data_IF_048031915022
#
_entry.id   IF_048031915022
#
_cell.length_a   1.000
_cell.length_b   1.000
_cell.length_c   1.000
_cell.angle_alpha   90.00
_cell.angle_beta   90.00
_cell.angle_gamma   90.00
#
_symmetry.space_group_name_H-M   'P 1'
#
loop_
_entity.id
_entity.type
_entity.pdbx_description
1 polymer ?
#
# COMPACT_ATOMS: atom_id res chain seq x y z
N UNK A 1 -22.81 31.17 18.51
CA UNK A 1 -22.83 30.01 17.92
C UNK A 1 -23.93 28.86 17.64
N UNK A 2 -24.69 29.17 17.87
CA UNK A 2 -26.03 28.51 17.29
C UNK A 2 -26.64 28.30 16.28
N UNK A 3 -26.05 29.09 15.11
CA UNK A 3 -26.52 28.61 13.49
C UNK A 3 -25.44 27.90 12.97
N UNK A 4 -24.48 28.17 13.38
CA UNK A 4 -23.14 26.86 12.92
C UNK A 4 -23.16 25.63 13.41
N UNK A 5 -23.80 25.30 14.62
CA UNK A 5 -24.41 24.04 15.68
C UNK A 5 -25.29 23.35 14.33
N UNK A 6 -26.25 24.38 14.25
CA UNK A 6 -27.73 24.03 13.46
C UNK A 6 -27.06 23.31 11.99
N UNK A 7 -26.21 23.90 11.25
CA UNK A 7 -25.12 23.44 9.68
C UNK A 7 -24.87 22.58 10.52
N UNK A 8 -23.91 22.36 11.52
CA UNK A 8 -23.17 21.38 11.65
C UNK A 8 -23.78 19.84 12.29
N UNK A 9 -24.69 20.01 12.33
CA UNK A 9 -25.63 18.97 12.58
C UNK A 9 -26.01 18.59 11.11
N UNK A 10 -26.53 18.72 9.93
CA UNK A 10 -26.67 17.83 9.11
C UNK A 10 -25.43 16.93 8.64
N UNK A 11 -24.32 17.44 8.94
CA UNK A 11 -23.18 16.36 9.02
C UNK A 11 -22.94 15.41 10.04
N UNK A 12 -23.71 14.84 10.60
CA UNK A 12 -23.65 13.64 11.68
C UNK A 12 -24.08 12.31 10.90
N UNK A 13 -23.23 11.11 10.81
CA UNK A 13 -23.22 10.02 10.69
C UNK A 13 -21.95 9.76 9.74
N UNK A 14 -20.79 10.75 9.55
CA UNK A 14 -19.90 10.23 9.15
C UNK A 14 -18.48 9.79 9.98
N UNK A 15 -18.59 9.48 11.06
CA UNK A 15 -18.11 8.58 12.32
C UNK A 15 -17.16 9.93 12.80
N UNK A 16 -17.50 11.05 12.52
CA UNK A 16 -16.55 12.27 13.30
C UNK A 16 -17.36 13.05 14.55
N UNK A 17 -16.35 13.56 15.28
CA UNK A 17 -17.00 14.23 16.95
C UNK A 17 -17.98 15.08 16.01
N UNK A 18 -19.20 15.69 17.17
CA UNK A 18 -20.04 16.81 16.79
C UNK A 18 -19.50 18.07 16.65
N UNK A 19 -18.64 17.85 18.01
CA UNK A 19 -17.76 19.03 18.69
C UNK A 19 -16.58 19.78 17.49
N UNK A 20 -15.88 18.84 16.58
CA UNK A 20 -14.86 19.21 15.82
C UNK A 20 -15.60 19.74 14.94
N UNK A 21 -16.93 19.28 14.30
CA UNK A 21 -17.39 19.84 12.92
C UNK A 21 -18.05 21.31 13.50
N UNK A 22 -18.65 21.54 14.42
CA UNK A 22 -18.80 23.03 14.80
C UNK A 22 -17.50 24.13 15.14
N UNK A 23 -16.13 23.53 15.85
CA UNK A 23 -15.27 24.25 15.56
C UNK A 23 -14.76 24.75 14.11
N UNK A 24 -14.71 23.41 13.41
CA UNK A 24 -14.65 23.75 12.12
C UNK A 24 -15.16 24.72 11.09
N UNK A 25 -16.53 24.42 11.42
CA UNK A 25 -18.07 25.17 10.89
C UNK A 25 -17.31 26.67 11.57
N UNK A 26 -17.01 26.66 12.71
CA UNK A 26 -16.69 28.47 13.03
C UNK A 26 -15.64 28.76 12.64
N UNK A 27 -14.62 27.92 12.06
CA UNK A 27 -13.24 28.78 11.29
C UNK A 27 -13.94 29.24 9.98
N UNK A 28 -15.05 28.27 9.59
CA UNK A 28 -15.46 28.80 8.26
C UNK A 28 -16.31 30.08 8.79
N UNK A 29 -17.04 30.62 9.37
CA UNK A 29 -18.07 31.87 9.76
C UNK A 29 -16.80 32.97 9.91
N UNK A 30 -15.66 32.50 10.74
CA UNK A 30 -14.47 33.76 10.57
C UNK A 30 -14.20 34.03 9.47
N UNK A 31 -13.71 33.26 8.38
CA UNK A 31 -13.39 33.21 7.48
C UNK A 31 -14.75 34.04 6.12
N UNK A 32 -15.75 33.89 6.44
CA UNK A 32 -16.56 34.84 6.19
C UNK A 32 -16.84 35.83 6.35
N UNK A 33 -16.64 36.32 7.86
CA UNK A 33 -17.20 37.83 8.56
C UNK A 33 -16.35 38.29 7.78
N UNK A 34 -14.73 38.22 7.70
CA UNK A 34 -14.02 38.43 7.18
C UNK A 34 -13.85 38.95 5.40
N UNK A 35 -14.65 38.38 5.21
CA UNK A 35 -14.60 38.56 3.10
C UNK A 35 -16.29 39.35 3.12
N UNK A 36 -17.06 39.24 4.19
CA UNK A 36 -18.47 40.04 4.10
C UNK A 36 -18.17 41.54 3.74
N UNK A 37 -18.95 41.94 2.45
CA UNK A 37 -19.38 43.22 2.39
C UNK A 37 -21.04 43.47 3.03
N UNK A 38 -20.62 44.64 3.60
CA UNK A 38 -22.08 44.71 3.97
C UNK A 38 -23.02 45.83 3.23
N UNK A 39 -22.04 46.16 2.34
CA UNK A 39 -22.72 47.18 1.19
C UNK A 39 -23.67 46.39 0.20
N UNK A 40 -23.42 44.85 -0.11
CA UNK A 40 -24.14 43.90 -0.88
C UNK A 40 -25.45 43.45 0.36
N UNK A 41 -26.41 43.99 -0.14
CA UNK A 41 -27.77 43.75 0.08
C UNK A 41 -28.02 42.18 0.40
N UNK A 42 -27.20 41.68 0.77
CA UNK A 42 -27.37 40.10 1.24
C UNK A 42 -27.15 40.01 2.45
N UNK A 43 -27.87 39.06 3.27
CA UNK A 43 -27.49 39.00 4.86
C UNK A 43 -26.56 38.08 5.26
N UNK A 44 -25.49 38.42 6.32
CA UNK A 44 -24.50 38.33 6.77
C UNK A 44 -24.48 36.35 6.22
N UNK A 45 -25.57 35.83 7.50
CA UNK A 45 -25.97 34.09 7.60
C UNK A 45 -25.85 33.66 6.14
N UNK A 46 -26.50 34.36 4.96
CA UNK A 46 -26.97 33.68 4.09
C UNK A 46 -25.14 33.90 3.16
N UNK A 47 -24.27 34.96 3.25
CA UNK A 47 -23.20 34.55 2.78
C UNK A 47 -22.37 33.73 3.87
N UNK A 48 -22.68 33.96 4.68
CA UNK A 48 -21.44 32.52 5.67
C UNK A 48 -22.18 30.85 5.72
N UNK A 49 -23.09 30.60 5.12
CA UNK A 49 -23.31 29.49 4.87
C UNK A 49 -22.23 28.52 4.17
N UNK A 50 -21.83 29.32 2.85
CA UNK A 50 -21.39 28.50 2.11
C UNK A 50 -19.83 28.63 2.47
N UNK A 51 -19.19 29.26 2.95
CA UNK A 51 -18.21 29.13 4.04
C UNK A 51 -17.73 28.26 5.15
N UNK A 52 -19.11 28.44 5.96
CA UNK A 52 -19.37 27.32 7.08
C UNK A 52 -19.48 25.63 6.28
N UNK A 53 -20.06 25.29 5.48
CA UNK A 53 -20.34 24.20 4.91
C UNK A 53 -19.06 23.62 3.97
N UNK A 54 -18.14 24.77 3.20
CA UNK A 54 -16.49 24.48 2.89
C UNK A 54 -15.76 23.78 3.68
N UNK A 55 -15.72 24.90 5.05
CA UNK A 55 -14.93 23.95 5.90
C UNK A 55 -14.62 22.60 6.31
N UNK A 56 -16.50 22.58 6.68
CA UNK A 56 -16.72 21.39 7.37
C UNK A 56 -16.69 19.98 6.21
N UNK A 57 -16.49 20.43 5.59
CA UNK A 57 -16.49 19.20 4.27
C UNK A 57 -15.42 19.38 3.89
N UNK A 58 -14.04 20.04 3.63
CA UNK A 58 -13.09 19.71 3.55
C UNK A 58 -12.43 19.01 5.06
N UNK A 59 -12.50 19.18 5.91
CA UNK A 59 -12.31 18.81 7.47
C UNK A 59 -13.04 16.99 7.29
N UNK A 60 -14.28 17.16 6.83
CA UNK A 60 -15.00 15.55 6.94
C UNK A 60 -13.55 14.63 5.66
N UNK A 61 -13.57 15.23 4.65
CA UNK A 61 -12.63 14.68 3.69
C UNK A 61 -11.37 14.64 4.30
N UNK A 62 -10.54 15.03 4.77
CA UNK A 62 -9.18 14.95 5.39
C UNK A 62 -9.23 13.73 6.56
N UNK A 63 -10.23 13.65 7.03
CA UNK A 63 -10.15 13.04 8.67
C UNK A 63 -11.53 11.96 8.93
N UNK A 64 -12.57 11.81 7.84
CA UNK A 64 -13.34 10.41 8.18
C UNK A 64 -12.54 9.17 7.59
N UNK A 65 -11.45 8.88 7.51
CA UNK A 65 -10.74 7.58 7.29
C UNK A 65 -8.83 7.72 7.97
N UNK A 66 -8.57 6.60 8.43
CA UNK A 66 -7.41 6.81 8.50
C UNK A 66 -6.37 7.06 7.30
N UNK A 67 -6.60 6.87 6.34
CA UNK A 67 -5.38 6.10 5.02
C UNK A 67 -5.84 7.44 4.44
N UNK A 68 -5.06 8.32 4.09
CA UNK A 68 -5.89 9.66 3.13
C UNK A 68 -5.18 9.37 1.98
N UNK A 69 -6.03 9.43 0.93
CA UNK A 69 -6.09 9.27 -0.44
C UNK A 69 -6.27 10.44 -1.29
N UNK A 70 -5.75 11.25 -2.08
CA UNK A 70 -5.81 12.29 -2.92
C UNK A 70 -6.85 12.36 -3.78
N UNK A 71 -8.23 12.70 -3.52
CA UNK A 71 -9.61 12.77 -4.20
C UNK A 71 -9.96 13.61 -5.20
N UNK A 72 -10.17 13.29 -6.41
CA UNK A 72 -10.66 14.01 -7.51
C UNK A 72 -12.22 14.76 -7.19
N UNK A 73 -12.61 15.41 -8.00
CA UNK A 73 -13.57 16.61 -7.94
C UNK A 73 -14.94 15.71 -8.08
N UNK A 74 -14.73 14.78 -8.96
CA UNK A 74 -15.62 13.63 -8.88
C UNK A 74 -15.82 13.26 -7.63
N UNK A 75 -14.78 12.66 -6.98
CA UNK A 75 -14.83 11.57 -5.95
C UNK A 75 -15.51 12.79 -4.37
N UNK A 76 -14.99 13.55 -4.60
CA UNK A 76 -15.99 14.95 -3.94
C UNK A 76 -17.40 14.93 -3.84
N UNK A 77 -17.62 15.20 -5.30
CA UNK A 77 -19.22 14.69 -5.62
C UNK A 77 -19.68 13.74 -5.16
N UNK A 78 -19.28 12.80 -5.54
CA UNK A 78 -20.10 10.88 -4.90
C UNK A 78 -19.95 11.38 -3.54
N UNK A 79 -19.01 11.42 -3.03
CA UNK A 79 -19.24 11.23 -0.86
C UNK A 79 -19.61 11.62 -0.52
N UNK A 80 -20.65 13.36 -0.69
CA UNK A 80 -21.62 13.73 -0.03
C UNK A 80 -22.74 13.40 -0.63
N UNK A 81 -22.79 12.83 -1.98
CA UNK A 81 -24.37 12.51 -3.23
C UNK A 81 -24.68 11.24 -2.96
N UNK A 82 -23.37 10.08 -3.32
CA UNK A 82 -23.65 8.99 -2.76
C UNK A 82 -24.49 8.08 -2.01
N UNK A 83 -23.79 8.29 -0.98
CA UNK A 83 -24.79 8.26 0.47
C UNK A 83 -26.53 8.65 0.54
N UNK A 84 -26.67 9.38 0.03
CA UNK A 84 -28.16 9.98 0.24
C UNK A 84 -28.61 9.48 -1.20
N UNK A 85 -28.20 8.91 -2.40
CA UNK A 85 -28.77 8.27 -3.69
C UNK A 85 -28.72 6.83 -3.47
N UNK A 86 -27.61 6.18 -2.68
CA UNK A 86 -28.11 4.73 -1.78
C UNK A 86 -28.88 4.35 -0.68
N UNK A 87 -29.85 6.04 0.01
CA UNK A 87 -30.63 5.50 1.36
C UNK A 87 -31.67 4.74 1.25
N UNK A 88 -32.07 4.24 -0.10
CA UNK A 88 -33.10 3.30 -0.23
C UNK A 88 -32.38 1.68 -0.99
N UNK A 89 -30.97 1.89 -0.88
CA UNK A 89 -30.62 0.67 -1.14
C UNK A 89 -29.32 -0.03 -0.30
N UNK A 90 -29.77 -0.99 0.86
CA UNK A 90 -29.09 -1.59 2.27
C UNK A 90 -27.68 -2.56 1.24
N UNK A 91 -28.07 -2.93 -0.28
CA UNK A 91 -26.78 -3.86 -0.43
C UNK A 91 -25.79 -2.94 -1.26
N UNK A 92 -24.68 -3.63 -2.15
CA UNK A 92 -23.85 -3.12 -2.56
C UNK A 92 -24.61 -2.59 -3.88
N UNK A 93 -23.87 -1.74 -4.31
CA UNK A 93 -24.79 -1.53 -5.37
C UNK A 93 -24.41 -2.11 -6.81
N UNK A 94 -26.22 -2.25 -7.31
CA UNK A 94 -25.62 -3.50 -8.93
C UNK A 94 -25.51 -2.14 -9.99
N UNK A 95 -24.54 -3.08 -10.56
CA UNK A 95 -24.02 -2.59 -12.38
C UNK A 95 -24.90 -1.57 -12.84
N UNK A 96 -26.22 -1.71 -12.75
CA UNK A 96 -27.19 -1.03 -13.90
C UNK A 96 -27.29 0.30 -12.71
N UNK A 97 -27.48 -0.04 -11.45
CA UNK A 97 -27.40 1.19 -10.36
C UNK A 97 -26.27 2.21 -10.52
N UNK A 98 -25.27 1.79 -10.74
CA UNK A 98 -23.75 2.27 -10.56
C UNK A 98 -24.20 3.05 -12.15
N UNK A 99 -24.23 2.44 -12.86
CA UNK A 99 -24.51 3.51 -14.07
C UNK A 99 -25.73 4.23 -14.10
N UNK A 100 -26.41 4.46 -13.47
CA UNK A 100 -27.54 5.62 -13.52
C UNK A 100 -27.42 6.52 -12.42
N UNK A 101 -26.23 6.44 -11.23
CA UNK A 101 -25.74 7.25 -10.39
C UNK A 101 -24.89 7.86 -11.22
N UNK A 102 -24.15 7.71 -11.65
CA UNK A 102 -22.49 7.86 -12.99
C UNK A 102 -23.69 8.83 -13.83
N UNK A 103 -24.37 8.81 -14.13
CA UNK A 103 -25.09 9.51 -15.69
C UNK A 103 -25.88 10.71 -14.78
N UNK A 104 -26.50 10.23 -13.36
CA UNK A 104 -27.18 11.45 -13.06
C UNK A 104 -26.34 12.43 -11.83
N UNK A 105 -24.95 12.16 -11.48
CA UNK A 105 -24.31 12.72 -11.18
C UNK A 105 -23.21 13.11 -12.14
N UNK A 106 -23.03 12.75 -13.51
CA UNK A 106 -22.08 13.33 -14.82
C UNK A 106 -20.75 12.78 -13.94
N UNK A 107 -20.22 11.14 -13.60
CA UNK A 107 -19.41 10.82 -12.95
C UNK A 107 -19.06 9.32 -13.82
N UNK A 108 -17.90 9.07 -13.77
CA UNK A 108 -17.68 7.37 -14.38
C UNK A 108 -17.97 6.86 -13.43
N UNK A 109 -18.51 5.53 -13.55
CA UNK A 109 -19.27 4.05 -13.20
C UNK A 109 -18.11 3.67 -12.53
N UNK A 110 -16.42 3.95 -12.87
CA UNK A 110 -15.54 3.46 -11.50
C UNK A 110 -15.22 4.08 -10.79
N UNK A 111 -15.76 5.29 -10.90
CA UNK A 111 -15.47 6.45 -9.78
C UNK A 111 -16.60 6.19 -8.41
N UNK A 112 -17.74 5.56 -9.19
CA UNK A 112 -18.82 5.42 -8.06
C UNK A 112 -18.76 4.11 -7.92
N UNK A 113 -17.93 2.94 -8.16
CA UNK A 113 -18.24 1.55 -7.71
C UNK A 113 -16.83 1.66 -6.03
N UNK A 114 -15.80 2.71 -6.76
CA UNK A 114 -14.59 2.71 -5.85
C UNK A 114 -14.92 3.91 -4.61
N UNK A 115 -15.96 4.62 -4.76
CA UNK A 115 -16.34 5.49 -3.83
C UNK A 115 -17.63 4.74 -3.29
N UNK A 116 -17.92 3.73 -3.65
CA UNK A 116 -18.99 2.82 -2.94
C UNK A 116 -18.04 1.86 -2.01
N UNK A 117 -17.26 1.40 -2.74
CA UNK A 117 -16.55 0.40 -1.65
C UNK A 117 -15.93 1.01 -0.68
N UNK A 118 -15.47 1.96 -0.99
CA UNK A 118 -14.45 3.36 -0.16
C UNK A 118 -15.13 3.32 1.22
N UNK A 119 -16.96 3.78 1.14
CA UNK A 119 -18.23 4.32 1.89
C UNK A 119 -18.21 3.08 2.93
N UNK A 120 -18.30 1.32 2.35
CA UNK A 120 -18.79 0.32 2.62
C UNK A 120 -17.99 0.04 3.88
N UNK A 121 -16.19 0.25 3.86
CA UNK A 121 -15.23 -0.80 4.71
C UNK A 121 -15.44 0.66 5.67
N UNK A 122 -15.45 0.62 6.90
CA UNK A 122 -15.11 1.14 8.20
C UNK A 122 -13.64 0.47 8.45
N UNK A 123 -12.58 1.74 9.15
CA UNK A 123 -11.52 1.32 9.41
C UNK A 123 -11.59 0.31 10.77
N UNK A 124 -11.03 -1.19 10.92
CA UNK A 124 -11.37 -1.63 11.99
C UNK A 124 -10.08 -1.53 13.02
N UNK A 125 -10.23 -1.28 14.53
CA UNK A 125 -9.33 -1.32 15.51
C UNK A 125 -8.37 -3.31 15.25
N UNK A 126 -6.88 -2.86 15.49
CA UNK A 126 -6.47 -3.95 15.60
C UNK A 126 -6.46 -4.93 16.41
N UNK A 127 -6.42 -4.21 17.70
CA UNK A 127 -6.62 -5.48 19.26
C UNK A 127 -7.55 -4.32 19.87
N UNK A 128 -9.15 -4.72 20.17
CA UNK A 128 -9.69 -4.01 20.71
C UNK A 128 -11.32 -4.72 20.95
N UNK A 129 -10.99 -6.03 21.65
CA UNK A 129 -12.25 -6.33 22.53
C UNK A 129 -12.08 -7.12 23.10
N UNK A 130 -12.32 -6.64 24.61
CA UNK A 130 -12.42 -7.18 25.96
C UNK A 130 -13.98 -8.30 25.81
N UNK A 131 -15.01 -8.46 24.79
CA UNK A 131 -15.73 -9.85 24.61
C UNK A 131 -14.66 -10.47 23.80
N UNK A 132 -14.78 -11.98 24.87
CA UNK A 132 -14.19 -13.18 24.38
C UNK A 132 -14.67 -14.10 23.14
N UNK A 133 -15.80 -13.64 22.45
CA UNK A 133 -16.35 -13.56 21.25
C UNK A 133 -16.05 -13.01 20.28
N UNK A 134 -15.25 -11.73 20.14
CA UNK A 134 -15.28 -11.34 19.12
C UNK A 134 -13.85 -11.09 18.77
N UNK A 135 -13.77 -11.93 17.37
CA UNK A 135 -12.65 -12.27 16.32
C UNK A 135 -12.03 -10.66 15.91
N UNK A 136 -10.83 -10.54 16.87
CA UNK A 136 -9.80 -8.92 16.45
C UNK A 136 -9.01 -10.07 15.35
N UNK A 137 -8.79 -8.57 14.57
CA UNK A 137 -7.50 -8.87 13.20
C UNK A 137 -5.95 -9.43 14.27
N UNK A 138 -6.39 -9.56 15.07
CA UNK A 138 -4.64 -9.98 16.31
C UNK A 138 -5.06 -11.44 15.95
N UNK A 139 -5.96 -11.87 16.26
CA UNK A 139 -6.20 -13.53 16.36
C UNK A 139 -5.86 -14.16 15.07
N UNK A 140 -6.04 -13.93 13.90
CA UNK A 140 -5.96 -14.46 12.86
C UNK A 140 -4.79 -13.78 11.35
N UNK A 141 -4.35 -12.47 12.06
CA UNK A 141 -3.33 -12.02 11.09
C UNK A 141 -2.08 -12.65 11.56
N UNK A 142 -1.69 -13.40 10.81
CA UNK A 142 0.06 -14.59 10.90
C UNK A 142 1.00 -13.56 10.05
N UNK A 143 2.54 -13.18 10.40
CA UNK A 143 3.11 -12.55 10.11
C UNK A 143 3.85 -13.72 8.91
N UNK A 144 3.77 -13.42 7.75
CA UNK A 144 4.21 -14.11 6.59
C UNK A 144 5.76 -14.14 6.50
N UNK A 145 6.83 -13.23 7.47
CA UNK A 145 8.33 -13.84 7.12
C UNK A 145 8.13 -14.96 9.07
N UNK A 146 7.20 -15.19 9.64
CA UNK A 146 7.53 -16.11 10.70
C UNK A 146 7.58 -17.49 10.00
N UNK A 147 8.62 -18.06 9.85
CA UNK A 147 9.21 -18.98 9.24
C UNK A 147 8.82 -20.21 10.91
N UNK A 148 7.67 -21.12 10.29
CA UNK A 148 7.58 -22.01 11.06
C UNK A 148 8.75 -23.33 11.88
N UNK A 149 8.70 -23.48 12.79
CA UNK A 149 9.76 -24.60 13.46
C UNK A 149 10.32 -25.51 12.62
N UNK A 150 9.65 -26.52 11.63
CA UNK A 150 9.86 -26.89 10.59
C UNK A 150 10.02 -26.84 9.57
N UNK A 151 9.59 -25.19 9.13
CA UNK A 151 10.24 -24.83 7.87
C UNK A 151 11.91 -24.54 7.74
N UNK A 152 12.11 -24.00 9.27
CA UNK A 152 13.55 -23.75 9.72
C UNK A 152 14.33 -24.59 9.56
N UNK A 153 13.91 -26.03 10.28
CA UNK A 153 14.49 -26.96 10.24
C UNK A 153 14.80 -27.50 8.93
N UNK A 154 13.92 -28.17 7.42
CA UNK A 154 14.25 -28.08 6.27
C UNK A 154 14.71 -26.99 5.78
N UNK A 155 14.90 -25.43 5.88
CA UNK A 155 15.85 -24.89 5.11
C UNK A 155 17.38 -24.68 5.72
N UNK A 156 17.59 -25.22 7.01
CA UNK A 156 18.89 -25.95 7.54
C UNK A 156 19.05 -26.79 6.67
N UNK A 157 18.38 -27.91 6.67
CA UNK A 157 19.27 -29.07 6.39
C UNK A 157 19.26 -29.00 4.77
N UNK A 158 18.35 -28.65 4.09
CA UNK A 158 18.63 -27.92 2.45
C UNK A 158 19.81 -27.43 2.18
N UNK A 159 20.27 -26.01 3.21
CA UNK A 159 21.06 -25.38 3.22
C UNK A 159 22.52 -26.15 3.29
N UNK A 160 22.76 -26.79 4.32
CA UNK A 160 23.24 -27.83 4.76
C UNK A 160 24.05 -28.72 3.54
N UNK A 161 22.88 -29.53 3.13
CA UNK A 161 23.11 -30.22 1.71
C UNK A 161 23.44 -29.95 0.12
N UNK A 162 22.88 -28.74 0.07
CA UNK A 162 23.37 -27.80 -0.61
C UNK A 162 24.92 -27.10 -0.64
N UNK A 163 25.39 -26.58 0.51
CA UNK A 163 26.32 -26.44 0.74
C UNK A 163 27.06 -27.45 1.18
N UNK A 164 27.47 -28.56 1.33
CA UNK A 164 27.80 -30.42 1.06
C UNK A 164 27.92 -30.35 -0.50
N UNK A 165 27.43 -30.33 -1.50
CA UNK A 165 26.92 -30.25 -2.62
C UNK A 165 28.47 -29.65 -3.32
N UNK A 166 27.93 -28.57 -3.01
CA UNK A 166 28.78 -27.22 -4.12
C UNK A 166 30.23 -27.58 -3.26
N UNK A 167 30.55 -27.99 -2.05
CA UNK A 167 32.02 -28.12 -1.89
C UNK A 167 32.42 -29.18 -2.22
N UNK A 168 31.67 -30.20 -2.27
CA UNK A 168 32.19 -31.69 -3.40
C UNK A 168 32.42 -31.40 -4.57
N UNK A 169 31.34 -30.55 -5.54
CA UNK A 169 31.67 -29.85 -6.90
C UNK A 169 32.72 -29.33 -7.08
N UNK A 170 33.06 -28.54 -6.26
CA UNK A 170 34.96 -27.58 -5.96
C UNK A 170 35.37 -28.50 -6.22
N UNK A 171 35.67 -29.22 -5.58
CA UNK A 171 37.04 -30.33 -5.07
C UNK A 171 37.30 -31.32 -6.35
N UNK A 172 36.26 -31.79 -7.33
CA UNK A 172 36.25 -31.89 -8.58
C UNK A 172 37.44 -31.40 -9.87
N UNK A 173 37.08 -29.55 -9.75
CA UNK A 173 37.70 -28.84 -10.37
C UNK A 173 39.26 -28.64 -10.07
N UNK A 174 39.87 -28.56 -11.35
CA UNK A 174 41.72 -28.22 -11.19
C UNK A 174 41.73 -27.67 -10.57
N UNK A 175 43.13 -27.36 -9.73
CA UNK A 175 43.49 -25.99 -8.73
C UNK A 175 43.06 -24.47 -9.78
N UNK A 176 43.25 -24.37 -11.02
CA UNK A 176 43.40 -23.42 -11.68
C UNK A 176 42.53 -22.90 -11.90
N UNK A 177 41.51 -23.92 -12.60
CA UNK A 177 39.63 -23.60 -12.55
C UNK A 177 39.25 -22.95 -11.18
N UNK A 178 39.68 -23.87 -10.05
CA UNK A 178 38.87 -23.41 -9.06
C UNK A 178 39.35 -21.89 -8.41
N UNK A 179 40.48 -21.40 -8.43
CA UNK A 179 41.21 -20.49 -8.19
C UNK A 179 40.53 -19.30 -9.20
N UNK A 180 40.15 -19.36 -10.72
CA UNK A 180 39.57 -18.69 -11.13
C UNK A 180 37.70 -18.07 -11.23
N UNK A 181 37.47 -19.21 -10.50
CA UNK A 181 36.11 -19.54 -10.02
C UNK A 181 35.96 -18.51 -8.54
N UNK A 182 36.60 -18.62 -7.64
CA UNK A 182 36.90 -18.57 -6.44
C UNK A 182 36.77 -16.79 -6.48
N UNK A 183 38.01 -16.61 -7.10
CA UNK A 183 37.79 -15.51 -7.24
C UNK A 183 37.12 -14.06 -7.75
N UNK A 184 36.13 -14.56 -8.73
CA UNK A 184 35.34 -14.28 -9.63
C UNK A 184 33.99 -14.42 -8.68
N UNK A 185 33.31 -15.10 -7.80
CA UNK A 185 32.53 -15.60 -7.48
C UNK A 185 32.70 -15.80 -6.02
N UNK A 186 33.16 -16.03 -5.07
CA UNK A 186 33.27 -16.52 -3.71
C UNK A 186 34.32 -15.69 -3.19
N UNK A 187 34.97 -14.52 -3.50
CA UNK A 187 35.28 -13.46 -2.57
C UNK A 187 34.40 -12.44 -2.45
N UNK A 188 34.87 -11.58 -1.55
CA UNK A 188 34.12 -10.38 -1.69
C UNK A 188 34.32 -8.69 -2.63
N UNK A 189 35.92 -8.59 -3.02
CA UNK A 189 36.73 -8.53 -4.11
C UNK A 189 36.66 -9.13 -5.42
N UNK A 190 36.20 -8.72 -6.08
CA UNK A 190 36.15 -9.67 -7.63
C UNK A 190 36.91 -9.18 -8.06
N UNK A 191 37.64 -10.24 -9.12
CA UNK A 191 38.79 -10.02 -9.73
C UNK A 191 38.29 -9.80 -11.03
N UNK A 192 38.94 -8.81 -12.12
CA UNK A 192 38.69 -9.09 -13.37
C UNK A 192 39.25 -9.64 -14.26
N UNK A 193 38.71 -10.69 -15.13
CA UNK A 193 39.33 -11.42 -16.60
C UNK A 193 40.70 -10.69 -16.72
N UNK A 194 41.06 -9.54 -17.09
CA UNK A 194 42.26 -9.36 -17.09
C UNK A 194 43.37 -9.68 -16.03
N UNK A 195 42.65 -9.48 -14.61
CA UNK A 195 43.71 -9.12 -13.71
C UNK A 195 44.23 -10.71 -13.61
N UNK A 196 43.48 -11.47 -13.84
CA UNK A 196 43.65 -13.15 -13.73
C UNK A 196 44.66 -13.79 -15.03
N UNK A 197 44.24 -12.94 -16.11
CA UNK A 197 44.59 -13.00 -17.11
C UNK A 197 46.20 -12.56 -17.48
N UNK A 198 47.00 -11.86 -16.68
CA UNK A 198 48.02 -11.17 -15.94
C UNK A 198 48.49 -12.44 -15.04
N UNK A 199 48.45 -12.45 -14.24
CA UNK A 199 48.51 -13.95 -13.49
C UNK A 199 48.72 -14.83 -14.23
N UNK A 200 48.20 -15.59 -14.69
CA UNK A 200 48.43 -16.82 -15.33
C UNK A 200 49.03 -16.58 -17.08
N UNK A 201 49.56 -15.60 -17.17
CA UNK A 201 50.05 -15.38 -18.53
C UNK A 201 49.08 -15.69 -19.81
N UNK A 202 47.93 -15.97 -19.36
CA UNK A 202 46.93 -15.90 -20.44
C UNK A 202 45.73 -15.04 -21.23
N UNK A 203 45.64 -14.76 -22.41
CA UNK A 203 44.64 -14.27 -22.68
C UNK A 203 43.48 -14.55 -21.81
N UNK A 204 42.46 -12.77 -21.73
CA UNK A 204 41.43 -12.77 -21.07
C UNK A 204 40.22 -13.81 -21.59
N UNK A 205 40.38 -14.12 -22.98
CA UNK A 205 39.35 -15.51 -23.25
C UNK A 205 39.44 -16.60 -23.21
N UNK A 206 41.09 -16.44 -22.67
CA UNK A 206 41.15 -18.26 -22.77
C UNK A 206 40.84 -18.13 -20.73
N UNK A 207 40.73 -17.41 -20.05
CA UNK A 207 40.14 -17.54 -18.48
C UNK A 207 38.80 -17.54 -18.71
N UNK A 208 38.25 -17.06 -19.76
CA UNK A 208 36.79 -16.82 -20.14
C UNK A 208 36.30 -18.46 -20.24
N UNK A 209 36.89 -18.78 -21.21
CA UNK A 209 37.07 -20.30 -22.01
C UNK A 209 37.08 -21.21 -20.88
N UNK A 210 37.86 -20.99 -19.37
CA UNK A 210 38.12 -21.78 -18.41
C UNK A 210 37.23 -21.72 -17.50
N UNK A 211 37.02 -20.25 -17.43
CA UNK A 211 35.69 -20.39 -16.25
C UNK A 211 34.33 -20.80 -16.87
N UNK A 212 33.86 -20.97 -18.32
CA UNK A 212 32.84 -21.32 -18.65
C UNK A 212 32.90 -23.22 -18.92
N UNK A 213 33.99 -23.35 -18.83
CA UNK A 213 34.38 -24.78 -18.57
C UNK A 213 34.23 -25.38 -17.03
N UNK A 214 34.80 -24.68 -16.33
CA UNK A 214 34.77 -25.20 -14.89
C UNK A 214 32.75 -24.71 -14.68
N UNK A 215 32.30 -23.88 -14.85
CA UNK A 215 30.84 -23.59 -14.90
C UNK A 215 29.76 -24.71 -15.27
N UNK A 216 30.66 -25.15 -16.19
CA UNK A 216 29.57 -26.80 -16.81
C UNK A 216 29.80 -27.42 -16.04
N UNK A 217 31.68 -27.83 -15.41
CA UNK A 217 31.22 -29.09 -14.69
C UNK A 217 30.86 -29.39 -13.34
N UNK A 218 30.61 -27.73 -12.68
CA UNK A 218 30.10 -27.80 -11.65
C UNK A 218 28.59 -28.07 -11.92
N UNK A 219 27.97 -27.41 -12.66
CA UNK A 219 26.47 -27.92 -13.03
C UNK A 219 26.08 -29.24 -13.43
N UNK A 220 26.89 -29.67 -14.26
CA UNK A 220 26.76 -31.24 -14.48
C UNK A 220 26.89 -32.37 -13.02
N UNK A 221 28.12 -31.70 -11.73
CA UNK A 221 28.03 -32.64 -10.45
C UNK A 221 26.45 -31.99 -9.76
N UNK A 222 26.29 -31.08 -9.40
CA UNK A 222 25.20 -30.55 -8.95
C UNK A 222 24.07 -31.69 -9.57
N UNK A 223 24.05 -31.50 -10.75
CA UNK A 223 23.07 -32.44 -11.45
C UNK A 223 22.93 -33.49 -11.59
N UNK A 224 23.72 -34.35 -11.46
CA UNK A 224 23.94 -35.71 -10.83
C UNK A 224 23.81 -36.20 -9.66
N UNK A 225 23.86 -35.26 -8.80
CA UNK A 225 23.92 -35.59 -7.08
C UNK A 225 22.17 -34.92 -6.43
N UNK A 226 21.64 -34.26 -7.68
CA UNK A 226 20.42 -33.71 -7.32
C UNK A 226 19.44 -35.04 -7.26
N UNK A 227 19.70 -35.94 -8.38
CA UNK A 227 18.97 -37.40 -8.61
C UNK A 227 19.24 -38.28 -7.86
#
# INVERSE_FOLDING_TARGET
>A
MRFVAFIAHGYKGYGLEQADLIQEGTIGLMKAVKRFNPHKNVRLASFAVYWIRAEIHEFIFKNWKIVKVATTKAQRKLFFKLRKAKSHIYNSLNESQADKIANDLGVRRKDVLEMESRLQFNDVAFGISDDEDSSAPEHYLTDDNTQTPEQLLLSDDTHKNQQQQLYQALSLLDARSLDILQSRYLKEEKTTLHTLADKYGVSAERVRQLENKAMQKLKASLETQAL
#
